data_IF_965543746503
#
_entry.id   IF_965543746503
#
_cell.length_a   1.000
_cell.length_b   1.000
_cell.length_c   1.000
_cell.angle_alpha   90.00
_cell.angle_beta   90.00
_cell.angle_gamma   90.00
#
_symmetry.space_group_name_H-M   'P 1'
#
loop_
_entity.id
_entity.type
_entity.pdbx_description
1 polymer ?
#
# COMPACT_ATOMS: atom_id res chain seq x y z
N UNK A 1 1.30 -34.51 31.21
CA UNK A 1 1.41 -32.47 31.16
C UNK A 1 1.04 -32.01 29.48
N UNK A 2 0.17 -31.33 29.36
CA UNK A 2 -0.47 -30.26 28.53
C UNK A 2 0.71 -29.56 27.95
N UNK A 3 1.56 -29.47 27.25
CA UNK A 3 2.94 -28.99 26.57
C UNK A 3 2.08 -27.60 26.35
N UNK A 4 2.44 -26.53 26.84
CA UNK A 4 2.10 -24.80 26.35
C UNK A 4 2.61 -25.24 24.63
N UNK A 5 1.43 -24.75 24.02
CA UNK A 5 2.32 -24.44 22.80
C UNK A 5 3.07 -23.48 22.73
N UNK A 6 4.31 -23.15 22.41
CA UNK A 6 5.26 -22.09 22.62
C UNK A 6 4.90 -21.07 21.85
N UNK A 7 4.71 -19.48 22.59
CA UNK A 7 4.36 -18.11 22.62
C UNK A 7 4.49 -17.70 21.01
N UNK A 8 6.03 -18.32 20.63
CA UNK A 8 6.73 -17.90 19.79
C UNK A 8 6.07 -18.74 18.13
N UNK A 9 5.40 -19.39 17.97
CA UNK A 9 4.45 -20.09 17.18
C UNK A 9 3.52 -18.89 16.75
N UNK A 10 3.30 -18.10 17.14
CA UNK A 10 1.77 -16.76 16.96
C UNK A 10 2.78 -15.63 16.17
N UNK A 11 4.31 -15.90 15.99
CA UNK A 11 4.83 -14.84 15.74
C UNK A 11 4.70 -14.56 14.00
N UNK A 12 4.68 -15.49 13.33
CA UNK A 12 4.22 -15.73 11.65
C UNK A 12 2.82 -14.17 11.41
N UNK A 13 1.87 -14.62 12.31
CA UNK A 13 0.49 -14.13 12.28
C UNK A 13 0.92 -12.46 13.11
N UNK A 14 1.36 -12.32 13.84
CA UNK A 14 1.80 -11.12 14.59
C UNK A 14 2.56 -10.19 13.31
N UNK A 15 3.21 -10.66 12.29
CA UNK A 15 4.40 -9.44 11.32
C UNK A 15 3.00 -9.64 10.41
N UNK A 16 2.48 -10.22 9.79
CA UNK A 16 0.95 -9.96 8.92
C UNK A 16 0.24 -9.31 9.89
N UNK A 17 -0.05 -9.47 11.20
CA UNK A 17 -1.28 -8.41 11.68
C UNK A 17 -0.68 -6.67 11.70
N UNK A 18 0.66 -6.99 12.08
CA UNK A 18 1.98 -5.51 12.04
C UNK A 18 1.28 -4.94 10.79
N UNK A 19 1.93 -5.48 9.35
CA UNK A 19 1.77 -5.08 8.43
C UNK A 19 0.22 -4.03 7.77
N UNK A 20 -0.76 -5.12 7.93
CA UNK A 20 -1.97 -5.01 7.95
C UNK A 20 -2.44 -3.96 8.31
N UNK A 21 -2.00 -3.23 10.07
CA UNK A 21 -2.55 -2.42 10.80
C UNK A 21 -1.62 -1.11 10.52
N UNK A 22 -0.12 -1.52 9.93
CA UNK A 22 0.35 -0.12 9.35
C UNK A 22 -0.08 0.86 8.25
N UNK A 23 -0.45 -0.31 7.23
CA UNK A 23 -1.16 0.37 5.95
C UNK A 23 -2.73 0.75 6.36
N UNK A 24 -3.46 0.74 7.05
CA UNK A 24 -4.99 0.87 7.57
C UNK A 24 -4.25 2.35 8.43
N UNK A 25 -3.44 2.40 9.02
CA UNK A 25 -3.36 3.64 9.85
C UNK A 25 -2.68 4.68 8.75
N UNK A 26 -1.54 4.37 7.51
CA UNK A 26 -1.11 5.15 6.88
C UNK A 26 -2.80 6.15 6.05
N UNK A 27 -3.24 5.17 5.28
CA UNK A 27 -4.57 5.67 4.78
C UNK A 27 -5.76 5.33 5.46
N UNK A 28 -6.26 5.98 6.55
CA UNK A 28 -6.82 5.92 7.31
C UNK A 28 -8.11 6.25 6.68
N UNK A 29 -8.61 5.71 6.93
CA UNK A 29 -10.24 6.24 6.49
C UNK A 29 -10.64 6.56 5.34
N UNK A 30 -9.75 6.40 4.41
CA UNK A 30 -9.45 6.26 2.88
C UNK A 30 -9.94 4.59 2.66
N UNK A 31 -9.11 3.41 3.17
CA UNK A 31 -9.74 2.01 2.90
C UNK A 31 -11.42 1.89 3.26
N UNK A 32 -11.64 1.02 2.59
CA UNK A 32 -12.92 0.72 2.80
C UNK A 32 -13.03 -1.16 3.85
N UNK A 33 -13.80 -0.97 4.63
CA UNK A 33 -13.65 -1.83 6.02
C UNK A 33 -13.70 -3.35 5.52
N UNK A 34 -14.50 -3.29 4.05
CA UNK A 34 -14.43 -4.54 3.65
C UNK A 34 -12.89 -5.13 2.86
N UNK A 35 -12.15 -4.46 2.21
CA UNK A 35 -11.13 -4.66 2.01
C UNK A 35 -10.01 -4.78 2.81
N UNK A 36 -10.14 -3.98 4.18
CA UNK A 36 -9.17 -4.50 4.61
C UNK A 36 -9.82 -5.90 6.05
N UNK A 37 -10.79 -6.30 5.95
CA UNK A 37 -11.04 -7.59 6.37
C UNK A 37 -10.53 -8.67 5.00
N UNK A 38 -10.97 -8.53 3.81
CA UNK A 38 -10.55 -9.51 2.95
C UNK A 38 -8.96 -9.91 2.91
N UNK A 39 -7.96 -8.48 3.04
CA UNK A 39 -6.45 -8.47 2.83
C UNK A 39 -6.03 -8.85 4.55
N UNK A 40 -6.51 -9.01 5.65
CA UNK A 40 -6.73 -9.93 6.75
C UNK A 40 -6.74 -10.82 6.73
N UNK A 41 -7.77 -11.64 5.96
CA UNK A 41 -7.55 -12.93 5.62
C UNK A 41 -6.82 -13.82 4.94
N UNK A 42 -6.62 -13.03 3.81
CA UNK A 42 -5.54 -13.44 2.83
C UNK A 42 -3.33 -13.45 3.69
N UNK A 43 -3.85 -12.36 3.63
CA UNK A 43 -2.10 -12.62 4.59
C UNK A 43 -1.89 -13.09 5.88
N UNK A 44 -3.19 -13.53 6.78
CA UNK A 44 -3.43 -14.05 7.72
C UNK A 44 -3.09 -15.65 7.25
N UNK A 45 -4.02 -16.00 6.63
CA UNK A 45 -3.94 -17.19 5.73
C UNK A 45 -2.38 -17.66 4.90
N UNK A 46 -1.86 -16.65 4.19
CA UNK A 46 -0.22 -16.40 3.77
C UNK A 46 0.46 -17.04 4.91
N UNK A 47 0.38 -16.01 5.92
CA UNK A 47 1.08 -16.63 7.35
C UNK A 47 1.53 -18.20 7.89
N UNK A 48 0.10 -18.53 8.19
CA UNK A 48 -0.55 -19.57 8.35
C UNK A 48 -0.16 -20.95 7.37
N UNK A 49 -0.34 -20.69 6.36
CA UNK A 49 0.39 -21.58 4.91
C UNK A 49 1.64 -21.98 5.29
N UNK A 50 2.48 -20.45 5.31
CA UNK A 50 3.71 -20.35 5.28
C UNK A 50 4.71 -21.54 6.36
N UNK A 51 3.96 -20.76 7.39
CA UNK A 51 4.37 -21.82 9.05
C UNK A 51 4.04 -23.49 8.54
N UNK A 52 3.02 -23.45 7.92
CA UNK A 52 2.63 -25.04 7.77
C UNK A 52 3.85 -25.77 7.07
N UNK A 53 3.84 -25.42 5.49
CA UNK A 53 5.13 -25.58 4.95
C UNK A 53 6.15 -25.44 5.39
N UNK A 54 6.34 -24.41 6.14
CA UNK A 54 7.77 -24.70 6.81
C UNK A 54 8.01 -25.62 7.84
N UNK A 55 6.68 -25.97 8.80
CA UNK A 55 7.47 -27.07 10.29
C UNK A 55 7.03 -28.49 8.98
N UNK A 56 6.17 -28.41 8.03
CA UNK A 56 6.81 -29.84 6.52
C UNK A 56 8.26 -29.91 6.41
N UNK A 57 8.71 -28.63 6.20
CA UNK A 57 10.18 -29.02 5.53
C UNK A 57 10.78 -29.13 6.59
N UNK A 58 11.01 -28.51 7.80
CA UNK A 58 12.21 -28.59 9.24
C UNK A 58 11.92 -29.68 9.88
N UNK A 59 10.76 -29.90 10.48
CA UNK A 59 10.26 -30.39 11.07
C UNK A 59 10.42 -30.56 12.94
N UNK A 60 11.00 -29.29 13.02
CA UNK A 60 11.30 -28.45 13.90
C UNK A 60 10.42 -27.44 14.17
N UNK A 61 9.91 -27.07 15.07
CA UNK A 61 9.15 -25.43 15.06
C UNK A 61 9.38 -24.37 15.08
N UNK A 62 11.12 -24.05 15.94
CA UNK A 62 11.45 -23.40 16.18
C UNK A 62 12.55 -22.81 15.01
N UNK A 63 12.57 -23.44 14.16
CA UNK A 63 13.53 -23.78 12.44
C UNK A 63 12.66 -22.99 11.81
N UNK A 64 10.88 -23.66 12.02
CA UNK A 64 9.81 -23.06 11.10
C UNK A 64 9.39 -21.77 10.92
N UNK A 65 9.35 -21.56 12.38
CA UNK A 65 9.36 -20.14 12.71
C UNK A 65 9.85 -19.04 11.97
N UNK A 66 11.11 -19.43 12.28
CA UNK A 66 12.40 -18.47 12.03
C UNK A 66 12.25 -18.30 10.55
N UNK A 67 12.21 -19.45 9.85
CA UNK A 67 12.16 -19.43 8.12
C UNK A 67 11.00 -18.77 7.65
N UNK A 68 9.68 -18.69 8.43
CA UNK A 68 8.49 -18.56 7.84
C UNK A 68 8.89 -16.43 8.58
N UNK A 69 8.94 -15.97 9.25
CA UNK A 69 8.93 -14.89 9.52
C UNK A 69 10.33 -14.21 8.52
N UNK A 70 11.27 -15.03 7.90
CA UNK A 70 12.24 -14.49 7.15
C UNK A 70 11.18 -14.32 5.43
N UNK A 71 10.66 -15.54 5.29
CA UNK A 71 9.88 -15.90 4.21
C UNK A 71 8.87 -14.49 4.18
N UNK A 72 8.06 -14.20 4.94
CA UNK A 72 7.16 -12.71 5.66
C UNK A 72 7.74 -11.43 5.66
N UNK A 73 8.76 -11.09 5.82
CA UNK A 73 9.66 -9.72 5.85
C UNK A 73 10.26 -9.62 4.34
N UNK A 74 10.68 -10.68 3.83
CA UNK A 74 11.00 -10.69 2.19
C UNK A 74 9.56 -10.27 1.42
N UNK A 75 8.73 -10.79 1.94
CA UNK A 75 7.60 -10.74 0.88
C UNK A 75 6.88 -8.98 1.47
N UNK A 76 6.82 -8.51 2.48
CA UNK A 76 5.95 -7.55 2.67
C UNK A 76 6.66 -6.11 2.55
N UNK A 77 8.25 -6.62 3.17
CA UNK A 77 8.96 -5.24 2.62
C UNK A 77 9.50 -5.36 1.33
N UNK A 78 9.69 -5.97 0.39
CA UNK A 78 9.90 -6.23 -0.95
C UNK A 78 9.64 -4.63 -1.62
N UNK A 79 8.52 -4.21 -1.34
CA UNK A 79 8.13 -2.79 -2.16
C UNK A 79 8.79 -1.52 -1.45
N UNK A 80 8.33 -1.68 -0.42
CA UNK A 80 9.99 -0.72 0.21
C UNK A 80 11.33 -0.90 -0.14
N UNK A 81 11.95 -2.27 0.55
CA UNK A 81 13.42 -2.41 -0.30
C UNK A 81 13.41 -2.34 -1.57
N UNK A 82 12.56 -2.30 -2.66
CA UNK A 82 13.00 -2.56 -4.39
C UNK A 82 12.93 -0.36 -4.27
N UNK A 83 12.17 0.58 -3.57
CA UNK A 83 12.09 1.74 -3.48
C UNK A 83 13.23 2.51 -3.34
N UNK A 84 14.00 1.85 -2.24
CA UNK A 84 14.92 2.55 -1.09
C UNK A 84 15.83 2.13 -2.16
N UNK A 85 16.26 1.02 -3.44
CA UNK A 85 17.37 0.42 -4.06
C UNK A 85 16.81 1.32 -4.99
N UNK A 86 15.70 1.82 -5.82
CA UNK A 86 15.75 3.35 -6.72
C UNK A 86 15.95 4.61 -5.96
N UNK A 87 15.93 4.91 -4.95
CA UNK A 87 16.35 5.96 -4.15
C UNK A 87 17.74 6.71 -4.08
N UNK A 88 18.96 5.17 -3.73
CA UNK A 88 19.59 4.62 -4.01
C UNK A 88 20.79 5.22 -5.66
N UNK A 89 22.00 6.07 -5.43
CA UNK A 89 22.47 5.89 -7.12
C UNK A 89 23.17 4.81 -7.34
N UNK A 90 22.57 3.52 -7.19
CA UNK A 90 22.95 2.20 -7.33
C UNK A 90 22.58 1.99 -9.06
N UNK A 91 23.37 1.16 -9.88
CA UNK A 91 22.95 1.14 -10.92
C UNK A 91 21.67 0.30 -11.76
N UNK A 92 20.69 0.68 -12.46
CA UNK A 92 19.36 0.41 -12.50
C UNK A 92 19.31 -1.12 -12.76
N UNK A 93 20.22 -1.98 -13.05
CA UNK A 93 20.50 -3.63 -13.11
C UNK A 93 19.48 -3.97 -11.30
N UNK A 94 20.24 -3.36 -10.48
CA UNK A 94 19.98 -3.66 -8.80
C UNK A 94 18.37 -3.34 -8.70
N UNK A 95 18.11 -2.40 -9.57
CA UNK A 95 16.72 -1.93 -9.27
C UNK A 95 15.29 -2.72 -9.96
N UNK A 96 16.31 -3.59 -10.85
CA UNK A 96 15.21 -4.21 -11.61
C UNK A 96 15.03 -5.35 -11.42
N UNK A 97 13.50 -5.88 -11.15
CA UNK A 97 12.72 -6.74 -10.76
C UNK A 97 13.42 -8.40 -11.50
N UNK A 98 13.84 -8.21 -12.34
CA UNK A 98 14.17 -9.62 -13.72
C UNK A 98 15.88 -9.89 -12.50
N UNK A 99 16.05 -9.11 -11.63
CA UNK A 99 17.07 -9.58 -10.88
C UNK A 99 17.03 -9.53 -9.68
N UNK A 100 16.25 -8.92 -8.91
CA UNK A 100 15.61 -8.60 -7.59
C UNK A 100 14.75 -10.18 -7.10
N UNK A 101 13.71 -10.32 -8.09
CA UNK A 101 13.05 -11.25 -7.85
C UNK A 101 13.79 -12.79 -7.52
N UNK A 102 14.71 -13.45 -8.70
CA UNK A 102 15.46 -14.39 -8.78
C UNK A 102 16.62 -14.04 -7.29
N UNK A 103 17.04 -12.91 -7.09
CA UNK A 103 17.87 -12.64 -6.17
C UNK A 103 17.14 -13.19 -4.54
N UNK A 104 16.09 -12.93 -4.55
CA UNK A 104 15.25 -13.47 -3.14
C UNK A 104 14.49 -14.63 -3.41
N UNK A 105 14.07 -15.24 -4.27
CA UNK A 105 14.19 -16.61 -4.11
C UNK A 105 14.91 -17.64 -4.35
N UNK A 106 16.45 -17.02 -4.75
CA UNK A 106 17.97 -17.84 -3.94
C UNK A 106 18.02 -17.95 -2.95
N UNK A 107 17.70 -16.63 -2.28
CA UNK A 107 18.00 -16.19 -0.66
C UNK A 107 17.18 -17.14 -0.04
N UNK A 108 15.77 -17.28 -0.30
CA UNK A 108 14.53 -18.08 0.48
C UNK A 108 15.30 -19.79 0.37
N UNK A 109 15.54 -20.16 -1.10
CA UNK A 109 16.50 -21.58 -1.40
C UNK A 109 17.36 -21.95 -0.22
N UNK A 110 18.26 -20.80 -0.55
CA UNK A 110 19.56 -20.83 0.86
C UNK A 110 19.32 -20.40 2.00
N UNK A 111 18.18 -20.22 1.96
CA UNK A 111 17.65 -19.98 4.14
C UNK A 111 17.02 -20.89 4.38
N UNK A 112 17.03 -22.23 3.20
CA UNK A 112 16.68 -23.42 3.56
C UNK A 112 17.64 -24.27 4.05
N UNK A 113 18.32 -24.35 2.89
CA UNK A 113 19.89 -25.23 3.40
C UNK A 113 20.55 -24.75 4.38
N UNK A 114 20.58 -23.48 4.98
CA UNK A 114 21.48 -23.27 5.55
C UNK A 114 20.59 -23.19 6.95
N UNK A 115 19.22 -23.02 7.36
CA UNK A 115 18.57 -23.69 8.41
C UNK A 115 18.43 -25.03 9.03
N UNK A 116 18.46 -25.45 7.79
CA UNK A 116 18.74 -26.93 7.92
C UNK A 116 19.93 -27.80 8.37
N UNK A 117 20.83 -27.43 8.08
CA UNK A 117 22.21 -27.30 8.80
C UNK A 117 22.84 -26.87 9.68
N UNK A 118 21.90 -25.80 10.55
CA UNK A 118 22.49 -25.05 11.70
C UNK A 118 22.17 -26.57 12.82
N UNK A 119 23.38 -26.25 13.49
CA UNK A 119 22.80 -26.70 14.89
C UNK A 119 22.19 -25.91 15.85
N UNK A 120 21.73 -24.74 15.65
CA UNK A 120 20.82 -23.84 16.63
C UNK A 120 19.68 -24.00 16.53
N UNK A 121 18.74 -23.56 17.80
CA UNK A 121 17.80 -24.28 17.89
C UNK A 121 16.86 -23.28 17.36
N UNK A 122 17.27 -21.56 17.12
CA UNK A 122 16.39 -20.41 17.21
C UNK A 122 15.66 -19.50 17.75
N UNK A 123 16.04 -20.68 19.73
CA UNK A 123 14.89 -20.25 20.13
C UNK A 123 14.57 -18.64 20.84
N UNK A 124 15.88 -18.32 21.37
CA UNK A 124 16.05 -17.30 21.40
C UNK A 124 16.14 -15.60 20.98
N UNK A 125 16.12 -16.14 19.47
CA UNK A 125 15.94 -15.02 18.18
C UNK A 125 14.69 -15.46 17.97
N UNK A 126 13.64 -16.47 17.88
CA UNK A 126 12.32 -15.99 17.87
C UNK A 126 11.60 -15.72 19.13
N UNK A 127 12.05 -15.57 20.61
CA UNK A 127 12.05 -14.72 21.14
C UNK A 127 11.48 -13.16 21.43
N UNK A 128 12.92 -13.18 20.49
CA UNK A 128 13.15 -11.32 20.44
C UNK A 128 12.38 -11.14 19.34
N UNK A 129 12.10 -11.90 18.35
CA UNK A 129 11.22 -11.58 16.96
C UNK A 129 9.70 -11.27 17.71
N UNK A 130 8.93 -12.16 18.44
CA UNK A 130 8.07 -12.36 19.36
C UNK A 130 7.59 -10.99 19.92
N UNK A 131 9.01 -10.64 20.70
CA UNK A 131 8.48 -9.69 21.45
C UNK A 131 8.54 -8.21 20.71
N UNK A 132 9.62 -8.19 19.79
CA UNK A 132 9.40 -7.01 18.65
C UNK A 132 8.50 -6.35 17.89
N UNK A 133 7.86 -7.71 17.13
CA UNK A 133 6.73 -8.10 16.21
C UNK A 133 5.70 -7.19 17.31
N UNK A 134 5.33 -8.21 18.78
CA UNK A 134 4.32 -7.72 19.46
C UNK A 134 3.75 -6.16 19.91
N UNK A 135 5.39 -5.80 20.02
CA UNK A 135 5.24 -3.85 20.39
C UNK A 135 4.83 -3.47 19.15
N UNK A 136 5.85 -3.25 18.22
CA UNK A 136 5.48 -2.55 16.89
C UNK A 136 3.80 -2.87 16.91
N UNK A 137 3.04 -4.17 17.05
CA UNK A 137 1.70 -4.59 16.24
C UNK A 137 0.57 -3.43 17.71
N UNK A 138 1.53 -3.79 18.83
CA UNK A 138 0.61 -2.58 19.84
C UNK A 138 0.95 -1.57 19.59
N UNK A 139 1.65 -1.12 19.20
CA UNK A 139 2.02 0.29 18.69
C UNK A 139 0.95 0.79 17.68
N UNK A 140 1.10 0.05 16.61
CA UNK A 140 0.05 0.11 15.18
C UNK A 140 -1.42 0.11 15.94
N UNK A 141 -2.09 -0.52 16.94
CA UNK A 141 -3.17 -0.81 17.51
C UNK A 141 -3.88 0.52 18.56
N UNK A 142 -2.58 0.98 18.81
CA UNK A 142 -3.03 2.06 19.42
C UNK A 142 -2.92 3.40 18.89
N UNK A 143 -2.93 3.33 17.79
CA UNK A 143 -2.46 4.60 16.71
C UNK A 143 -4.15 4.36 16.40
N UNK A 144 -4.04 3.34 15.52
CA UNK A 144 -5.43 3.02 14.64
C UNK A 144 -6.71 3.49 16.32
N UNK A 145 -6.45 3.16 17.32
CA UNK A 145 -7.57 3.81 17.86
C UNK A 145 -7.59 5.48 17.94
N UNK A 146 -6.29 5.61 18.52
CA UNK A 146 -6.08 6.88 18.05
C UNK A 146 -6.57 7.81 17.22
N UNK A 147 -6.19 7.51 15.66
CA UNK A 147 -7.03 7.88 14.56
C UNK A 147 -8.43 7.91 14.57
N UNK A 148 -9.20 6.46 15.06
CA UNK A 148 -10.41 6.79 15.28
C UNK A 148 -10.90 7.33 15.95
N UNK A 149 -11.00 8.39 16.93
CA UNK A 149 -11.12 9.04 18.44
C UNK A 149 -10.87 10.34 17.44
N UNK A 150 -10.10 10.71 16.51
CA UNK A 150 -9.82 11.91 15.38
C UNK A 150 -10.54 12.07 14.77
N UNK A 151 -11.49 10.48 13.91
CA UNK A 151 -12.30 10.37 12.77
C UNK A 151 -13.49 11.61 12.58
N UNK A 152 -14.10 11.91 13.87
CA UNK A 152 -15.36 13.41 13.47
C UNK A 152 -14.66 14.61 13.19
N UNK A 153 -13.42 14.56 12.91
CA UNK A 153 -12.85 15.72 12.63
C UNK A 153 -13.04 15.50 11.26
N UNK A 154 -12.42 14.54 10.62
CA UNK A 154 -12.27 14.14 9.22
C UNK A 154 -13.28 13.99 8.58
N UNK A 155 -14.16 13.63 9.12
CA UNK A 155 -15.52 13.27 8.45
C UNK A 155 -16.60 14.27 8.22
N UNK A 156 -16.09 15.32 8.65
CA UNK A 156 -16.75 16.75 8.78
C UNK A 156 -16.38 17.19 7.21
N UNK A 157 -15.04 16.65 6.64
CA UNK A 157 -14.97 17.29 5.34
C UNK A 157 -15.77 16.91 4.14
N UNK A 158 -15.97 15.34 4.53
CA UNK A 158 -16.02 14.01 3.32
C UNK A 158 -17.56 13.88 3.20
N UNK A 159 -18.28 14.57 4.45
CA UNK A 159 -19.61 14.33 3.98
C UNK A 159 -20.48 15.22 3.69
N UNK A 160 -19.61 16.75 3.59
CA UNK A 160 -20.25 17.90 2.52
C UNK A 160 -20.23 17.18 1.28
N UNK A 161 -19.12 16.64 0.58
CA UNK A 161 -18.88 16.20 -0.44
C UNK A 161 -19.99 15.40 -1.22
N UNK A 162 -21.05 14.39 -0.23
CA UNK A 162 -22.02 13.47 -0.90
C UNK A 162 -23.12 13.80 -0.50
N UNK A 163 -23.70 14.84 -0.63
CA UNK A 163 -24.70 15.42 -0.73
C UNK A 163 -25.14 15.53 -2.13
N UNK A 164 -25.71 14.57 -2.84
CA UNK A 164 -26.14 14.77 -4.39
C UNK A 164 -27.16 15.95 -4.39
N UNK A 165 -26.61 16.95 -5.25
CA UNK A 165 -27.49 17.86 -5.60
C UNK A 165 -28.50 17.46 -6.11
N UNK A 166 -29.15 17.70 -5.33
CA UNK A 166 -31.09 16.68 -5.15
C UNK A 166 -31.93 17.78 -6.22
N UNK A 167 -31.51 18.61 -5.94
CA UNK A 167 -32.59 19.64 -6.99
C UNK A 167 -31.65 21.33 -7.77
N UNK A 168 -31.50 20.67 -8.99
CA UNK A 168 -30.78 21.76 -9.64
C UNK A 168 -32.09 23.12 -9.32
N UNK A 169 -31.43 24.22 -8.70
CA UNK A 169 -32.26 25.31 -8.57
C UNK A 169 -33.10 25.82 -9.63
N UNK A 170 -34.43 25.30 -9.12
CA UNK A 170 -35.47 26.12 -10.09
C UNK A 170 -35.89 27.55 -10.41
N UNK A 171 -34.63 28.13 -10.28
CA UNK A 171 -34.25 29.59 -10.74
C UNK A 171 -34.11 30.04 -12.14
N UNK A 172 -35.40 29.50 -13.03
CA UNK A 172 -35.98 29.99 -14.34
C UNK A 172 -35.65 31.77 -14.16
N UNK A 173 -34.82 32.50 -13.87
CA UNK A 173 -34.45 33.73 -14.17
C UNK A 173 -33.12 34.18 -13.92
N UNK A 174 -32.50 34.43 -14.59
CA UNK A 174 -30.79 35.55 -14.46
C UNK A 174 -30.38 35.85 -16.02
N UNK A 175 -30.59 36.86 -16.36
CA UNK A 175 -30.23 37.25 -18.14
C UNK A 175 -28.61 37.19 -18.23
N UNK A 176 -28.01 36.26 -16.95
CA UNK A 176 -26.69 35.93 -17.50
C UNK A 176 -26.24 34.06 -17.67
N UNK A 177 -25.13 33.27 -18.66
CA UNK A 177 -25.50 32.38 -18.71
C UNK A 177 -24.93 31.56 -17.83
N UNK A 178 -25.08 30.44 -17.90
CA UNK A 178 -25.12 29.32 -16.85
C UNK A 178 -23.33 29.15 -16.98
N UNK A 179 -22.21 29.22 -16.16
CA UNK A 179 -20.73 28.04 -16.40
C UNK A 179 -20.93 27.50 -15.63
N UNK A 180 -20.18 26.13 -16.89
CA UNK A 180 -19.72 24.64 -15.99
C UNK A 180 -17.99 24.43 -15.90
N UNK A 181 -17.72 24.42 -14.55
CA UNK A 181 -16.77 23.84 -14.41
C UNK A 181 -16.59 22.83 -14.43
N UNK A 182 -15.69 22.18 -15.31
CA UNK A 182 -15.45 20.59 -15.88
C UNK A 182 -13.84 20.15 -15.30
N UNK A 183 -13.63 19.79 -14.17
CA UNK A 183 -11.93 19.71 -13.88
C UNK A 183 -11.85 17.85 -14.28
N UNK A 184 -11.01 17.55 -15.09
CA UNK A 184 -10.31 16.48 -15.20
C UNK A 184 -9.18 16.30 -14.14
N UNK A 185 -9.28 14.80 -13.77
CA UNK A 185 -8.25 14.36 -12.30
C UNK A 185 -7.25 13.39 -13.38
N UNK A 186 -5.97 14.26 -12.95
CA UNK A 186 -4.45 13.67 -13.40
C UNK A 186 -4.67 13.63 -15.00
N UNK A 187 -5.08 14.75 -15.56
CA UNK A 187 -5.23 14.90 -17.26
C UNK A 187 -4.21 15.65 -17.36
N UNK A 188 -3.19 15.49 -17.95
CA UNK A 188 -1.97 16.44 -19.09
C UNK A 188 -2.38 16.86 -19.94
N UNK A 189 -1.23 17.96 -20.39
CA UNK A 189 -1.58 18.53 -21.90
C UNK A 189 -0.91 17.77 -22.68
N UNK A 190 -1.64 17.93 -23.66
CA UNK A 190 -1.56 17.66 -24.89
C UNK A 190 -0.03 17.48 -25.44
N UNK A 191 1.04 18.19 -25.41
CA UNK A 191 2.34 18.10 -25.26
C UNK A 191 2.83 17.53 -24.56
N UNK A 192 2.23 16.93 -23.30
CA UNK A 192 3.07 15.79 -22.21
C UNK A 192 2.55 14.68 -22.80
N UNK A 193 1.60 14.44 -22.81
CA UNK A 193 0.75 13.23 -23.88
C UNK A 193 1.53 12.54 -24.54
N UNK A 194 2.21 13.36 -25.69
CA UNK A 194 2.62 13.11 -27.08
C UNK A 194 4.38 12.66 -26.50
N UNK A 195 5.54 13.59 -25.71
CA UNK A 195 6.52 13.42 -25.43
C UNK A 195 6.35 12.49 -24.78
N UNK A 196 5.68 12.23 -23.47
CA UNK A 196 6.36 10.78 -22.60
C UNK A 196 5.04 9.68 -22.86
N UNK A 197 4.58 10.17 -23.72
CA UNK A 197 3.13 8.81 -23.78
C UNK A 197 2.79 8.02 -24.72
N UNK A 198 3.47 9.10 -26.14
CA UNK A 198 3.94 8.90 -27.38
C UNK A 198 1.93 9.00 -28.20
N UNK A 199 1.46 9.37 -27.01
CA UNK A 199 0.03 9.54 -27.41
C UNK A 199 -0.14 10.88 -27.77
N UNK A 200 -0.97 10.74 -28.89
CA UNK A 200 -2.05 11.63 -29.71
C UNK A 200 -2.89 12.29 -29.55
N UNK A 201 -3.16 13.24 -28.83
CA UNK A 201 -4.21 14.04 -28.10
C UNK A 201 -5.37 14.80 -29.28
N UNK A 202 -4.79 15.13 -30.77
CA UNK A 202 -5.35 16.13 -31.46
C UNK A 202 -6.77 15.36 -31.77
N UNK A 203 -7.07 14.07 -31.62
CA UNK A 203 -8.81 14.26 -31.60
C UNK A 203 -9.41 14.66 -30.63
N UNK A 204 -9.07 15.11 -29.47
CA UNK A 204 -10.47 15.31 -28.60
C UNK A 204 -9.66 17.21 -28.48
N UNK A 205 -8.90 17.49 -28.77
CA UNK A 205 -7.99 19.05 -29.14
C UNK A 205 -9.05 19.53 -30.35
N UNK A 206 -9.28 18.82 -31.45
CA UNK A 206 -10.21 19.48 -32.27
C UNK A 206 -11.30 19.02 -32.30
N UNK A 207 -12.16 18.45 -31.13
CA UNK A 207 -13.69 18.28 -31.17
C UNK A 207 -13.68 19.82 -29.68
N UNK A 208 -12.33 20.38 -28.79
CA UNK A 208 -13.14 21.23 -28.31
C UNK A 208 -12.69 22.50 -28.98
N UNK A 209 -11.69 22.70 -29.91
CA UNK A 209 -12.10 23.82 -31.06
C UNK A 209 -12.97 23.83 -32.02
N UNK A 210 -13.85 23.00 -32.06
CA UNK A 210 -15.27 22.51 -32.88
C UNK A 210 -15.72 23.31 -32.28
N UNK A 211 -15.73 22.82 -30.81
CA UNK A 211 -17.38 23.53 -30.05
C UNK A 211 -16.63 24.60 -29.34
N UNK A 212 -16.05 25.54 -29.81
CA UNK A 212 -15.16 26.77 -29.84
C UNK A 212 -14.74 27.17 -28.44
N UNK A 213 -14.30 25.72 -27.77
CA UNK A 213 -13.27 26.07 -26.59
C UNK A 213 -12.05 26.56 -26.84
N UNK A 214 -11.67 26.99 -26.47
CA UNK A 214 -9.95 27.57 -26.05
C UNK A 214 -9.23 26.65 -25.53
N UNK A 215 -8.02 26.19 -25.99
CA UNK A 215 -7.27 25.61 -25.74
C UNK A 215 -5.93 26.15 -25.27
N UNK A 216 -5.49 26.13 -23.82
CA UNK A 216 -4.00 27.16 -23.25
C UNK A 216 -3.18 25.79 -23.34
N UNK A 217 -2.21 25.99 -24.75
CA UNK A 217 -0.99 24.89 -24.74
C UNK A 217 -0.01 24.91 -23.85
N UNK A 218 0.53 26.12 -23.05
CA UNK A 218 1.01 26.51 -21.94
C UNK A 218 0.57 26.57 -20.95
N UNK A 219 -0.69 26.04 -20.15
CA UNK A 219 -0.66 25.75 -19.45
C UNK A 219 -0.60 25.14 -18.33
N UNK A 220 0.08 25.68 -16.72
CA UNK A 220 0.86 24.59 -16.14
C UNK A 220 -0.24 24.46 -14.90
N UNK A 221 0.04 23.27 -13.84
CA UNK A 221 -0.62 23.27 -12.44
C UNK A 221 0.32 24.03 -11.68
N UNK A 222 -0.50 24.42 -10.83
CA UNK A 222 0.58 25.34 -9.62
C UNK A 222 0.89 24.61 -8.59
N UNK A 223 0.64 23.17 -7.93
CA UNK A 223 0.68 22.25 -7.54
C UNK A 223 0.45 20.80 -8.65
N UNK A 224 1.20 19.49 -7.62
CA UNK A 224 1.50 18.06 -7.97
C UNK A 224 0.52 17.28 -7.51
N UNK A 225 -0.58 18.01 -7.28
CA UNK A 225 -1.59 17.42 -5.69
C UNK A 225 -2.80 18.05 -6.39
N UNK A 226 -3.66 17.00 -6.43
CA UNK A 226 -5.18 17.88 -6.33
C UNK A 226 -5.72 19.06 -5.35
N UNK A 227 -5.72 18.60 -3.94
CA UNK A 227 -6.06 19.01 -2.99
C UNK A 227 -4.75 20.82 -2.94
N UNK A 228 -3.96 20.53 -3.76
CA UNK A 228 -3.31 21.64 -3.31
C UNK A 228 -3.70 22.74 -4.98
N UNK A 229 -3.96 21.58 -6.00
CA UNK A 229 -3.99 22.85 -6.93
C UNK A 229 -5.85 22.89 -7.02
N UNK A 230 -6.34 22.42 -6.41
CA UNK A 230 -8.19 23.04 -6.40
C UNK A 230 -8.45 24.27 -5.40
N UNK A 231 -7.25 24.44 -4.61
CA UNK A 231 -7.45 25.24 -3.25
C UNK A 231 -6.85 27.02 -3.84
N UNK A 232 -5.78 26.78 -4.61
CA UNK A 232 -4.74 27.83 -5.30
C UNK A 232 -5.63 28.50 -6.18
#
# INVERSE_FOLDING_TARGET
MKSKAPHYLLTPILVSAFFILHIVNEYFGLLPTHLIVKYSLYYGGLSICLLALAIYLFKKNEKAVFWSILALIIFFFFGSFHDFIKSTSLPAFFSSYTFLLPFFLLALIVGIVAIRKSSSTFITINKYLFLLFALITSYETVMLVVNSFRRDELRLVQNRQQQPVTELPTIADSARPDIFYIVFDEYPSSLSLKENCNFDNGSIDSSFKRNQFIIADSAVSNYNSTPLSIAA
#
